data_IF_507714073995
#
_entry.id   IF_507714073995
#
_cell.length_a   1.000
_cell.length_b   1.000
_cell.length_c   1.000
_cell.angle_alpha   90.00
_cell.angle_beta   90.00
_cell.angle_gamma   90.00
#
_symmetry.space_group_name_H-M   'P 1'
#
loop_
_entity.id
_entity.type
_entity.pdbx_description
1 polymer ?
#
# COMPACT_ATOMS: atom_id res chain seq x y z
N UNK A 1 18.19 9.83 -1.42
CA UNK A 1 17.56 8.78 -0.61
C UNK A 1 17.58 7.22 -1.22
N UNK A 2 17.64 6.37 -0.64
CA UNK A 2 18.09 5.22 -0.65
C UNK A 2 16.16 4.42 -1.33
N UNK A 3 15.99 4.21 -2.33
CA UNK A 3 14.25 3.60 -2.66
C UNK A 3 14.55 2.60 -1.30
N UNK A 4 13.07 2.43 -1.09
CA UNK A 4 12.55 1.84 0.15
C UNK A 4 11.36 1.39 -0.02
N UNK A 5 11.11 -0.09 -0.97
CA UNK A 5 10.15 -0.51 -1.86
C UNK A 5 9.25 -0.80 -0.16
N UNK A 6 7.99 -1.45 -0.65
CA UNK A 6 7.04 -2.20 0.44
C UNK A 6 6.27 -3.17 -0.44
N UNK A 7 6.96 -4.01 -1.15
CA UNK A 7 6.39 -5.41 -1.83
C UNK A 7 6.40 -6.92 -0.81
N UNK A 8 7.00 -6.82 -0.38
CA UNK A 8 6.37 -8.13 0.58
C UNK A 8 6.67 -7.73 2.53
N UNK A 9 5.97 -8.47 3.13
CA UNK A 9 6.24 -8.67 4.32
C UNK A 9 7.55 -8.57 5.34
N UNK A 10 8.14 -9.84 5.02
CA UNK A 10 9.25 -10.12 4.96
C UNK A 10 10.42 -9.07 4.90
N UNK A 11 10.34 -8.00 3.79
CA UNK A 11 11.26 -7.41 3.34
C UNK A 11 11.66 -6.02 4.39
N UNK A 12 11.13 -6.03 5.09
CA UNK A 12 10.89 -4.97 6.42
C UNK A 12 11.13 -5.34 7.68
N UNK A 13 12.33 -5.17 8.59
CA UNK A 13 12.80 -5.53 9.63
C UNK A 13 11.68 -5.28 10.62
N UNK A 14 11.71 -5.91 11.95
CA UNK A 14 10.67 -5.71 12.91
C UNK A 14 10.94 -4.50 13.30
N UNK A 15 11.85 -3.40 13.40
CA UNK A 15 11.66 -2.53 14.08
C UNK A 15 10.83 -1.36 12.91
N UNK A 16 11.23 -1.47 11.63
CA UNK A 16 10.37 -0.85 10.95
C UNK A 16 8.91 -0.93 11.02
N UNK A 17 8.51 -1.96 11.07
CA UNK A 17 7.12 -3.18 11.10
C UNK A 17 6.27 -2.63 12.39
N UNK A 18 7.09 -2.26 13.71
CA UNK A 18 6.85 -1.80 14.61
C UNK A 18 6.40 -0.28 14.75
N UNK A 19 7.35 0.28 13.71
CA UNK A 19 7.21 1.84 13.53
C UNK A 19 5.55 1.98 12.57
N UNK A 20 6.07 0.93 11.56
CA UNK A 20 4.27 1.14 10.70
C UNK A 20 3.02 1.44 11.74
N UNK A 21 3.21 0.22 12.31
CA UNK A 21 1.88 -0.08 13.52
C UNK A 21 1.88 0.73 14.35
N UNK A 22 2.59 1.56 15.05
CA UNK A 22 2.59 2.22 16.00
C UNK A 22 2.50 3.72 15.23
N UNK A 23 2.59 3.91 14.09
CA UNK A 23 2.16 5.06 13.40
C UNK A 23 0.81 5.25 12.97
N UNK A 24 0.42 3.86 12.21
CA UNK A 24 -0.83 3.04 12.08
C UNK A 24 -2.27 3.88 12.63
N UNK A 25 -2.01 3.09 14.29
CA UNK A 25 -2.77 3.34 15.38
C UNK A 25 -3.15 4.55 15.67
N UNK A 26 -1.34 5.45 16.12
CA UNK A 26 -1.64 6.99 16.11
C UNK A 26 -2.52 7.62 14.96
N UNK A 27 -2.37 7.68 13.68
CA UNK A 27 -3.03 7.71 12.90
C UNK A 27 -4.73 7.84 12.92
N UNK A 28 -4.78 6.59 13.05
CA UNK A 28 -6.70 6.13 13.47
C UNK A 28 -6.99 6.91 13.95
N UNK A 29 -6.17 7.06 15.52
CA UNK A 29 -6.88 8.06 16.51
C UNK A 29 -6.97 9.45 16.52
N UNK A 30 -5.98 9.92 15.85
CA UNK A 30 -6.12 11.25 15.46
C UNK A 30 -7.68 11.40 14.20
N UNK A 31 -7.69 10.79 13.37
CA UNK A 31 -9.27 10.41 12.17
C UNK A 31 -10.11 10.21 12.76
N UNK A 32 -10.31 9.15 13.52
CA UNK A 32 -11.58 8.93 15.17
C UNK A 32 -12.29 9.98 15.66
N UNK A 33 -10.80 11.26 16.17
CA UNK A 33 -10.91 12.24 16.64
C UNK A 33 -11.23 13.29 15.85
N UNK A 34 -11.41 13.24 14.83
CA UNK A 34 -11.60 14.67 14.00
C UNK A 34 -10.36 15.82 14.51
N UNK A 35 -9.56 15.03 14.75
CA UNK A 35 -8.07 15.63 14.68
C UNK A 35 -7.58 15.72 13.43
N UNK A 36 -6.88 17.01 13.34
CA UNK A 36 -5.56 17.51 11.75
C UNK A 36 -4.07 16.44 11.56
N UNK A 37 -4.44 15.76 11.19
CA UNK A 37 -3.24 15.13 10.79
C UNK A 37 -2.03 15.53 10.15
N UNK A 38 -0.73 15.43 10.15
CA UNK A 38 0.30 16.68 9.97
C UNK A 38 0.38 15.94 8.34
N UNK A 39 0.33 17.16 7.37
CA UNK A 39 0.75 17.05 5.73
C UNK A 39 2.29 16.67 5.55
N UNK A 40 2.33 15.24 6.06
CA UNK A 40 3.71 14.72 5.86
C UNK A 40 4.08 14.37 3.84
N UNK A 41 3.08 14.59 3.06
CA UNK A 41 3.33 14.15 1.78
C UNK A 41 3.08 15.49 1.25
N UNK A 42 2.74 16.63 1.46
CA UNK A 42 2.52 17.42 0.59
C UNK A 42 3.24 17.50 -0.56
N UNK A 43 2.86 17.78 -1.53
CA UNK A 43 3.09 17.87 -2.80
C UNK A 43 3.74 16.93 -3.52
N UNK A 44 3.31 15.48 -3.04
CA UNK A 44 3.75 14.45 -3.57
C UNK A 44 2.84 13.83 -4.10
N UNK A 45 3.08 12.83 -5.40
CA UNK A 45 2.10 12.39 -5.92
C UNK A 45 2.38 10.90 -5.97
N UNK A 46 1.07 10.08 -5.60
CA UNK A 46 1.10 8.66 -5.60
C UNK A 46 0.66 8.36 -7.05
N UNK A 47 0.74 7.43 -8.21
CA UNK A 47 0.27 7.11 -8.70
C UNK A 47 -0.41 5.26 -8.55
N UNK A 48 -1.54 5.40 -8.92
CA UNK A 48 -1.72 3.93 -8.40
C UNK A 48 -2.53 3.22 -9.69
N UNK A 49 -1.78 2.38 -9.75
CA UNK A 49 -1.63 1.21 -11.33
C UNK A 49 -2.67 0.00 -10.37
N UNK A 50 -3.53 -0.05 -11.25
CA UNK A 50 -4.76 -0.94 -11.39
C UNK A 50 -5.35 -1.83 -12.56
N UNK A 51 -4.63 -3.45 -12.49
CA UNK A 51 -4.65 -4.00 -13.24
C UNK A 51 -6.01 -4.89 -13.44
N UNK A 52 -6.61 -4.37 -12.01
CA UNK A 52 -7.86 -5.18 -11.70
C UNK A 52 -8.70 -4.30 -10.63
N UNK A 53 -10.17 -4.07 -11.30
CA UNK A 53 -11.01 -3.38 -10.73
C UNK A 53 -11.02 -3.12 -8.60
N UNK A 54 -10.78 -2.43 -8.21
CA UNK A 54 -10.57 -2.50 -6.69
C UNK A 54 -11.52 -1.23 -5.62
N UNK A 55 -12.59 -1.42 -5.37
CA UNK A 55 -13.28 -0.50 -4.52
C UNK A 55 -12.24 -0.01 -3.16
N UNK A 56 -12.34 -0.70 -2.53
CA UNK A 56 -11.82 -1.10 -0.96
C UNK A 56 -9.94 -0.28 -1.02
N UNK A 57 -9.32 -1.03 -1.83
CA UNK A 57 -7.76 -0.62 -1.87
C UNK A 57 -8.06 0.84 -2.21
N UNK A 58 -9.17 0.98 -3.66
CA UNK A 58 -8.89 2.49 -4.32
C UNK A 58 -9.29 3.66 -3.41
N UNK A 59 -10.57 3.31 -2.95
CA UNK A 59 -10.12 4.61 -1.94
C UNK A 59 -9.57 4.40 -0.87
N UNK A 60 -9.03 3.17 -0.07
CA UNK A 60 -8.30 3.55 1.05
C UNK A 60 -6.78 4.16 1.16
N UNK A 61 -6.17 3.50 -0.20
CA UNK A 61 -4.99 4.48 -0.85
C UNK A 61 -5.45 6.26 -1.07
N UNK A 62 -6.60 6.46 -2.03
CA UNK A 62 -7.07 7.66 -2.44
C UNK A 62 -6.96 8.28 -0.98
N UNK A 63 -8.05 8.09 0.15
CA UNK A 63 -7.83 8.50 1.25
C UNK A 63 -6.57 9.01 2.20
N UNK A 64 -6.16 7.58 2.27
CA UNK A 64 -4.77 8.16 2.93
C UNK A 64 -3.54 8.98 2.49
N UNK A 65 -3.52 9.17 1.27
CA UNK A 65 -2.37 10.05 0.61
C UNK A 65 -2.88 11.78 0.58
N UNK A 66 -4.24 11.96 0.49
CA UNK A 66 -4.96 12.87 0.84
C UNK A 66 -4.64 13.77 1.64
N UNK A 67 -5.51 12.50 2.79
CA UNK A 67 -4.71 13.29 4.63
C UNK A 67 -3.71 13.33 4.76
N UNK A 68 -3.05 12.82 4.03
CA UNK A 68 -1.32 13.29 4.02
C UNK A 68 -1.39 14.76 3.59
N UNK A 69 -1.62 14.94 2.87
CA UNK A 69 -1.64 16.18 1.57
C UNK A 69 -0.72 16.04 0.56
N UNK A 70 -0.90 14.68 -0.19
CA UNK A 70 -0.32 14.16 -1.24
C UNK A 70 -1.14 14.21 -2.19
N UNK A 71 -1.26 13.91 -3.61
CA UNK A 71 -2.20 14.18 -4.51
C UNK A 71 -2.59 11.94 -4.84
N UNK A 72 -3.38 11.92 -5.26
CA UNK A 72 -3.57 10.43 -6.38
C UNK A 72 -4.23 10.55 -7.50
N UNK A 73 -2.78 9.74 -8.50
CA UNK A 73 -3.15 9.56 -10.05
C UNK A 73 -3.63 7.97 -10.14
N UNK A 74 -5.09 7.86 -10.28
CA UNK A 74 -5.68 6.22 -10.67
C UNK A 74 -5.36 6.28 -12.48
N UNK A 75 -4.56 5.05 -12.51
CA UNK A 75 -4.58 4.36 -13.32
C UNK A 75 -4.63 3.01 -13.69
N UNK A 76 -6.21 2.74 -14.49
CA UNK A 76 -6.84 1.62 -14.73
C UNK A 76 -5.84 1.30 -15.79
N UNK A 77 -5.69 -0.11 -15.94
CA UNK A 77 -5.58 -0.74 -17.14
C UNK A 77 -5.45 -0.61 -18.55
N UNK A 78 -7.63 -0.71 -18.54
CA UNK A 78 -8.97 -0.64 -19.57
C UNK A 78 -8.56 1.17 -20.14
N UNK A 79 -7.88 2.19 -19.72
CA UNK A 79 -8.12 3.26 -19.63
C UNK A 79 -6.57 3.91 -20.04
N UNK A 80 -5.63 3.34 -19.57
CA UNK A 80 -3.81 3.86 -20.13
C UNK A 80 -4.09 3.04 -21.17
N UNK A 81 -2.49 3.40 -21.70
CA UNK A 81 -1.85 3.02 -23.08
C UNK A 81 -1.08 1.14 -22.42
N UNK A 82 -1.32 0.64 -21.48
CA UNK A 82 -0.94 -0.52 -20.32
C UNK A 82 -1.86 -1.60 -21.58
N UNK A 83 -3.09 -1.43 -21.80
CA UNK A 83 -3.67 -2.20 -22.18
C UNK A 83 -3.46 -2.35 -24.09
N UNK A 84 -2.52 -1.03 -24.41
CA UNK A 84 -2.62 -1.44 -25.65
C UNK A 84 -0.60 -1.42 -26.46
N UNK A 85 -0.30 -2.21 -25.38
CA UNK A 85 1.28 -2.90 -25.87
C UNK A 85 2.28 -2.14 -25.12
N UNK A 86 2.02 -0.91 -24.64
CA UNK A 86 3.14 -0.14 -23.88
C UNK A 86 3.86 -0.75 -22.96
N UNK A 87 5.18 -1.12 -22.94
CA UNK A 87 6.09 -1.45 -21.77
C UNK A 87 5.82 -1.22 -20.34
N UNK A 88 5.96 -2.10 -19.94
CA UNK A 88 5.83 -1.64 -18.03
C UNK A 88 7.27 -0.74 -17.86
N UNK A 89 8.10 -1.11 -18.98
CA UNK A 89 9.46 -0.43 -18.84
C UNK A 89 9.18 0.97 -19.17
N UNK A 90 8.69 1.44 -20.12
CA UNK A 90 8.17 2.46 -20.73
C UNK A 90 7.20 3.33 -20.01
N UNK A 91 6.51 2.75 -19.30
CA UNK A 91 5.25 3.48 -18.92
C UNK A 91 6.04 3.72 -17.46
N UNK A 92 6.84 2.83 -16.21
CA UNK A 92 7.62 3.03 -15.37
C UNK A 92 8.56 4.43 -15.34
N UNK A 93 9.31 4.80 -15.97
CA UNK A 93 10.15 5.66 -16.67
C UNK A 93 9.56 6.73 -16.81
N UNK A 94 7.98 6.95 -17.56
CA UNK A 94 7.08 7.79 -17.78
C UNK A 94 6.58 8.75 -16.60
N UNK A 95 6.33 7.76 -15.69
CA UNK A 95 5.16 7.97 -14.72
C UNK A 95 6.30 8.33 -13.22
N UNK A 96 7.50 8.06 -13.46
CA UNK A 96 8.66 8.56 -12.39
C UNK A 96 9.10 10.26 -12.51
N UNK A 97 8.65 9.95 -13.67
CA UNK A 97 8.67 11.81 -13.49
C UNK A 97 7.81 12.88 -13.69
N UNK A 98 6.49 12.14 -12.56
CA UNK A 98 5.67 12.73 -12.36
C UNK A 98 5.17 12.59 -11.06
N UNK A 99 5.53 11.13 -10.72
CA UNK A 99 5.59 10.91 -9.55
C UNK A 99 5.95 10.43 -8.29
N UNK A 100 5.94 10.20 -7.34
CA UNK A 100 6.75 10.16 -6.09
C UNK A 100 7.03 8.51 -5.47
N UNK A 101 5.55 8.20 -5.70
CA UNK A 101 5.59 6.88 -5.10
C UNK A 101 4.47 5.91 -6.08
N UNK A 102 4.62 4.98 -5.83
CA UNK A 102 4.08 3.79 -7.16
C UNK A 102 3.27 2.61 -6.08
N UNK A 103 1.66 3.08 -6.18
CA UNK A 103 0.99 1.73 -5.75
C UNK A 103 0.92 1.22 -7.13
N UNK A 104 1.14 -0.27 -6.85
CA UNK A 104 0.78 -1.44 -7.78
C UNK A 104 -0.51 -2.80 -7.45
N UNK A 105 -1.10 -2.67 -7.64
CA UNK A 105 -2.49 -4.35 -8.09
C UNK A 105 -2.62 -4.59 -9.43
N UNK A 106 -1.33 -5.76 -9.18
CA UNK A 106 -1.34 -6.82 -10.68
C UNK A 106 -1.93 -7.90 -10.19
N UNK A 107 -2.16 -9.10 -10.91
CA UNK A 107 -2.31 -10.10 -11.00
C UNK A 107 -1.23 -11.17 -11.10
N UNK A 108 0.45 -10.71 -11.47
CA UNK A 108 1.40 -11.31 -11.83
C UNK A 108 2.63 -10.42 -10.88
N UNK A 109 2.81 -10.92 -10.09
CA UNK A 109 4.32 -10.97 -8.68
C UNK A 109 5.24 -10.31 -9.49
N UNK A 110 5.46 -11.04 -10.80
CA UNK A 110 6.76 -10.33 -11.21
C UNK A 110 6.69 -9.09 -12.34
N UNK A 111 5.32 -8.54 -12.47
CA UNK A 111 5.39 -7.00 -12.79
C UNK A 111 5.06 -6.09 -11.74
N UNK A 112 5.37 -6.49 -10.51
CA UNK A 112 6.17 -5.65 -9.34
C UNK A 112 7.47 -5.41 -9.60
N UNK A 113 7.85 -6.36 -9.63
CA UNK A 113 9.31 -6.42 -9.89
C UNK A 113 10.25 -5.62 -11.18
N UNK A 114 9.54 -5.82 -12.13
CA UNK A 114 9.48 -5.15 -13.34
C UNK A 114 9.33 -3.31 -13.16
N UNK A 115 7.92 -3.10 -12.55
CA UNK A 115 7.59 -1.58 -12.12
C UNK A 115 9.51 -1.12 -10.71
N UNK A 116 9.39 -2.15 -10.00
CA UNK A 116 10.97 -1.84 -9.36
C UNK A 116 12.23 -2.04 -9.96
N UNK A 117 12.32 -2.54 -10.71
CA UNK A 117 13.46 -2.83 -11.92
C UNK A 117 13.88 -1.22 -12.74
N UNK A 118 12.15 -0.80 -12.80
CA UNK A 118 12.11 0.47 -14.21
C UNK A 118 11.99 1.40 -13.27
N UNK A 119 12.27 2.16 -12.42
CA UNK A 119 11.40 2.92 -11.60
C UNK A 119 12.52 3.09 -10.71
N UNK A 120 12.98 4.58 -10.57
CA UNK A 120 13.50 5.17 -9.58
C UNK A 120 12.93 5.37 -7.92
N UNK A 121 11.76 5.51 -7.73
CA UNK A 121 10.43 5.55 -6.97
C UNK A 121 10.04 4.60 -6.43
N UNK A 122 9.68 4.26 -4.59
CA UNK A 122 9.24 3.54 -4.15
C UNK A 122 7.76 2.44 -5.13
N UNK A 123 8.04 1.32 -4.36
CA UNK A 123 6.74 0.66 -4.88
C UNK A 123 6.39 0.26 -3.48
N UNK A 124 4.83 0.09 -3.31
CA UNK A 124 3.70 -0.50 -2.88
C UNK A 124 3.23 -1.64 -3.13
N UNK A 125 2.79 -2.58 -2.89
CA UNK A 125 2.46 -4.04 -3.17
C UNK A 125 0.80 -3.39 -2.72
N UNK A 126 -0.40 -3.26 -3.50
CA UNK A 126 -1.15 -3.02 -3.26
C UNK A 126 -1.90 -4.52 -3.26
N UNK A 127 -1.77 -5.35 -4.17
CA UNK A 127 -1.98 -6.99 -3.93
C UNK A 127 -1.45 -7.49 -5.45
N UNK A 128 -0.94 -8.54 -4.77
CA UNK A 128 -0.37 -9.53 -5.97
C UNK A 128 -0.93 -10.72 -5.94
N UNK A 129 -0.58 -11.99 -6.52
CA UNK A 129 -0.86 -13.29 -6.79
C UNK A 129 -0.04 -13.87 -5.38
N UNK A 130 0.92 -13.31 -5.04
CA UNK A 130 1.86 -14.07 -3.90
C UNK A 130 1.50 -12.96 -2.57
N UNK A 131 1.47 -12.28 -2.62
CA UNK A 131 1.66 -11.40 -1.41
C UNK A 131 0.46 -9.98 -1.45
N UNK A 132 0.11 -9.48 0.02
CA UNK A 132 -0.67 -8.52 0.32
C UNK A 132 -0.43 -8.00 1.58
N UNK A 133 0.74 -6.99 1.55
CA UNK A 133 1.47 -7.00 2.53
C UNK A 133 0.57 -5.54 3.65
N UNK A 134 -0.07 -4.88 3.10
CA UNK A 134 -0.97 -4.16 3.43
C UNK A 134 -2.08 -4.50 4.01
N UNK A 135 -2.94 -5.73 3.42
CA UNK A 135 -4.05 -6.48 4.18
C UNK A 135 -3.62 -6.97 5.48
N UNK A 136 -1.99 -7.58 5.17
CA UNK A 136 -1.95 -8.43 6.58
C UNK A 136 -1.75 -7.24 7.50
N UNK A 137 -0.96 -6.07 7.68
CA UNK A 137 -1.07 -5.36 8.50
C UNK A 137 -1.71 -4.74 9.13
N UNK A 138 -2.90 -4.85 8.49
CA UNK A 138 -4.61 -3.93 8.96
C UNK A 138 -5.22 -5.51 9.74
N UNK A 139 -4.91 -6.68 9.22
CA UNK A 139 -4.90 -7.87 9.95
C UNK A 139 -4.63 -7.92 11.70
N UNK A 140 -3.24 -7.51 11.36
CA UNK A 140 -2.25 -7.34 12.96
C UNK A 140 -3.19 -6.22 13.56
N UNK A 141 -2.87 -4.99 13.11
CA UNK A 141 -3.72 -4.17 13.66
C UNK A 141 -4.80 -4.64 14.69
N UNK A 142 -5.64 -5.24 13.49
CA UNK A 142 -7.50 -5.16 14.06
C UNK A 142 -7.22 -6.42 14.90
N UNK A 143 -6.34 -7.24 15.14
CA UNK A 143 -6.40 -8.51 15.86
C UNK A 143 -5.98 -7.65 17.05
N UNK A 144 -4.73 -6.79 17.03
CA UNK A 144 -4.08 -6.42 18.17
C UNK A 144 -5.27 -5.48 19.14
N UNK A 145 -5.99 -4.58 18.39
CA UNK A 145 -6.91 -3.87 18.74
C UNK A 145 -8.13 -4.44 19.77
N UNK A 146 -8.30 -5.48 19.02
CA UNK A 146 -9.47 -6.77 19.54
C UNK A 146 -9.37 -7.77 20.87
N UNK A 147 -8.13 -8.16 20.58
CA UNK A 147 -7.32 -9.22 21.17
C UNK A 147 -6.17 -9.12 22.67
N UNK A 148 -5.57 -8.46 22.18
CA UNK A 148 -4.20 -8.08 22.82
C UNK A 148 -3.44 -8.41 22.08
N UNK A 149 -2.13 -8.25 22.51
CA UNK A 149 -0.71 -8.36 21.52
C UNK A 149 -0.94 -9.87 20.93
N UNK A 150 -0.20 -9.42 19.72
CA UNK A 150 -0.13 -11.12 19.19
C UNK A 150 0.93 -11.99 19.27
N UNK A 151 2.09 -11.24 20.25
CA UNK A 151 2.94 -11.72 21.07
C UNK A 151 2.74 -13.13 22.06
N UNK A 152 1.40 -12.67 22.71
CA UNK A 152 1.37 -13.73 23.83
C UNK A 152 0.26 -14.87 23.66
N UNK A 153 -0.16 -14.58 22.09
CA UNK A 153 -1.47 -16.11 21.99
C UNK A 153 0.03 -17.07 20.97
N UNK A 154 0.51 -18.01 21.46
CA UNK A 154 1.43 -19.07 20.91
C UNK A 154 0.11 -20.54 19.87
N UNK A 155 -0.94 -19.95 19.84
CA UNK A 155 -1.74 -20.86 18.87
C UNK A 155 -3.13 -20.01 17.86
N UNK A 156 -2.86 -20.35 16.66
CA UNK A 156 -3.22 -20.50 15.38
C UNK A 156 -3.46 -19.09 14.77
N UNK A 157 -2.84 -19.62 13.73
CA UNK A 157 -2.98 -18.08 12.40
C UNK A 157 -4.88 -18.16 12.11
N UNK A 158 -5.43 -17.29 12.90
CA UNK A 158 -6.79 -16.88 12.82
C UNK A 158 -6.82 -15.54 11.69
N UNK A 159 -6.00 -14.98 11.13
CA UNK A 159 -5.87 -13.92 10.27
C UNK A 159 -7.00 -13.84 9.71
N UNK A 160 -6.76 -15.18 9.20
CA UNK A 160 -8.49 -14.92 7.70
C UNK A 160 -9.24 -14.68 7.89
N UNK A 161 -9.32 -15.61 9.07
CA UNK A 161 -11.44 -15.41 10.11
C UNK A 161 -12.14 -14.29 10.46
N UNK A 162 -11.14 -13.06 10.94
CA UNK A 162 -11.58 -12.03 11.08
C UNK A 162 -11.58 -10.70 10.16
N UNK A 163 -10.40 -10.66 8.98
CA UNK A 163 -10.68 -9.74 7.66
C UNK A 163 -12.14 -9.49 7.03
N UNK A 164 -12.64 -11.09 6.88
CA UNK A 164 -13.96 -10.93 6.50
C UNK A 164 -15.06 -10.09 7.04
N UNK A 165 -15.17 -9.81 8.83
CA UNK A 165 -15.92 -9.04 9.01
C UNK A 165 -15.67 -7.74 9.49
N UNK A 166 -14.83 -6.76 8.95
CA UNK A 166 -14.63 -5.36 9.30
C UNK A 166 -14.57 -4.95 8.28
N UNK A 167 -14.82 -4.88 6.74
CA UNK A 167 -15.23 -4.29 6.40
C UNK A 167 -16.62 -4.72 5.76
#
# INVERSE_FOLDING_TARGET
MKKRNFINLSDINKKDLNRILKRAKSLKVLRTKGKSIKKTLERNNLAMIFEKPSTRTRVSFELAIKELGGNAIILDENTTHLARGETIADTARVLERYCHIFMVRTNKHSKLLDYDKYSKVPIVNGLSNISHPCQILADIMTYEENRGSIKNNSGTPVIGKYCLRLF
#
